data_IF_151511045101
#
_entry.id   IF_151511045101
#
_cell.length_a   1.000
_cell.length_b   1.000
_cell.length_c   1.000
_cell.angle_alpha   90.00
_cell.angle_beta   90.00
_cell.angle_gamma   90.00
#
_symmetry.space_group_name_H-M   'P 1'
#
loop_
_entity.id
_entity.type
_entity.pdbx_description
1 polymer ?
#
# COMPACT_ATOMS: atom_id res chain seq x y z
N UNK A 1 -15.18 -13.78 11.42
CA UNK A 1 -15.47 -15.04 10.99
C UNK A 1 -17.08 -15.34 11.84
N UNK A 2 -17.80 -14.78 10.16
CA UNK A 2 -19.11 -14.60 9.95
C UNK A 2 -19.55 -15.57 9.17
N UNK A 3 -20.11 -16.50 9.53
CA UNK A 3 -20.31 -17.87 8.94
C UNK A 3 -21.27 -17.30 7.70
N UNK A 4 -22.02 -18.09 6.47
CA UNK A 4 -22.88 -17.68 5.09
C UNK A 4 -24.16 -18.53 5.98
N UNK A 5 -25.07 -17.62 5.79
CA UNK A 5 -26.56 -18.66 6.03
C UNK A 5 -26.81 -18.43 4.39
N UNK A 6 -26.92 -20.12 4.22
CA UNK A 6 -27.44 -20.82 2.53
C UNK A 6 -29.27 -20.42 2.48
N UNK A 7 -29.69 -19.03 2.29
CA UNK A 7 -31.20 -18.55 2.02
C UNK A 7 -31.42 -19.28 0.95
N UNK A 8 -32.22 -20.00 0.86
CA UNK A 8 -32.53 -20.96 -0.78
C UNK A 8 -34.13 -20.33 -1.07
N UNK A 9 -33.46 -19.14 -1.52
CA UNK A 9 -34.62 -18.19 -1.99
C UNK A 9 -35.54 -19.11 -3.55
N UNK A 10 -36.47 -19.49 -3.52
CA UNK A 10 -37.23 -20.35 -4.64
C UNK A 10 -38.23 -19.20 -5.08
N UNK A 11 -37.81 -18.55 -5.75
CA UNK A 11 -38.23 -17.18 -6.69
C UNK A 11 -39.02 -17.80 -7.92
N UNK A 12 -40.33 -17.80 -8.00
CA UNK A 12 -41.17 -18.40 -8.68
C UNK A 12 -41.03 -17.07 -9.78
N UNK A 13 -40.32 -16.61 -10.94
CA UNK A 13 -40.47 -15.57 -11.57
C UNK A 13 -41.24 -16.16 -13.19
N UNK A 14 -42.08 -15.61 -12.90
CA UNK A 14 -43.23 -15.35 -14.88
C UNK A 14 -42.45 -14.48 -15.21
N UNK A 15 -41.69 -14.60 -16.65
CA UNK A 15 -40.72 -14.23 -17.93
C UNK A 15 -41.72 -14.47 -18.73
N UNK A 16 -41.92 -13.94 -20.05
CA UNK A 16 -42.42 -13.97 -20.89
C UNK A 16 -41.06 -13.29 -22.04
N UNK A 17 -40.11 -14.42 -22.17
CA UNK A 17 -39.17 -14.43 -22.95
C UNK A 17 -39.53 -14.78 -24.56
N UNK A 18 -38.93 -14.31 -25.81
CA UNK A 18 -39.45 -15.04 -26.75
C UNK A 18 -37.47 -15.39 -27.04
N UNK A 19 -37.41 -17.08 -26.67
CA UNK A 19 -36.08 -17.53 -26.87
C UNK A 19 -36.55 -18.13 -28.27
N UNK A 20 -35.21 -17.71 -29.11
CA UNK A 20 -34.85 -19.02 -30.52
C UNK A 20 -34.00 -20.63 -30.11
N UNK A 21 -34.65 -21.66 -29.53
CA UNK A 21 -34.19 -22.52 -29.50
C UNK A 21 -33.49 -23.37 -30.50
N UNK A 22 -32.52 -23.55 -30.59
CA UNK A 22 -31.75 -24.57 -31.71
C UNK A 22 -32.53 -26.19 -31.65
N UNK A 23 -33.41 -26.51 -31.86
CA UNK A 23 -34.20 -28.25 -31.62
C UNK A 23 -33.67 -28.50 -33.26
N UNK A 24 -33.16 -30.06 -33.38
CA UNK A 24 -33.03 -30.56 -34.33
C UNK A 24 -34.12 -31.36 -34.69
N UNK A 25 -35.59 -30.86 -34.89
CA UNK A 25 -36.72 -31.71 -34.86
C UNK A 25 -37.22 -31.28 -36.47
N UNK A 26 -37.51 -32.21 -37.37
CA UNK A 26 -37.97 -32.33 -38.90
C UNK A 26 -39.21 -31.91 -37.97
N UNK A 27 -39.92 -31.07 -38.00
CA UNK A 27 -40.99 -30.80 -38.19
C UNK A 27 -41.36 -28.88 -38.21
N UNK A 28 -42.41 -28.67 -39.21
CA UNK A 28 -43.10 -27.24 -39.59
C UNK A 28 -44.10 -27.30 -38.40
N UNK A 29 -44.08 -27.09 -37.40
CA UNK A 29 -44.98 -26.69 -36.13
C UNK A 29 -44.58 -25.12 -35.79
N UNK A 30 -44.94 -23.91 -35.54
CA UNK A 30 -45.10 -22.65 -35.14
C UNK A 30 -45.48 -23.05 -33.84
N UNK A 31 -44.68 -23.41 -33.07
CA UNK A 31 -45.44 -23.67 -31.51
C UNK A 31 -44.87 -22.48 -30.82
N UNK A 32 -46.18 -21.91 -29.86
CA UNK A 32 -45.65 -21.37 -28.65
C UNK A 32 -44.93 -22.57 -27.45
N UNK A 33 -43.60 -22.63 -27.50
CA UNK A 33 -43.39 -23.38 -26.19
C UNK A 33 -43.01 -22.50 -25.30
N UNK A 34 -43.93 -22.63 -23.64
CA UNK A 34 -43.69 -21.75 -22.50
C UNK A 34 -42.04 -22.95 -21.67
N UNK A 35 -40.68 -22.51 -22.27
CA UNK A 35 -39.74 -22.89 -22.04
C UNK A 35 -39.34 -22.44 -20.44
N UNK A 36 -39.64 -23.04 -19.07
CA UNK A 36 -39.00 -22.52 -17.75
C UNK A 36 -37.50 -22.58 -17.88
N UNK A 37 -36.71 -22.08 -18.51
CA UNK A 37 -35.21 -21.65 -18.47
C UNK A 37 -34.89 -21.70 -17.14
N UNK A 38 -34.13 -22.63 -16.64
CA UNK A 38 -33.96 -21.84 -14.59
C UNK A 38 -32.49 -21.02 -15.07
N UNK A 39 -32.70 -19.87 -15.35
CA UNK A 39 -31.23 -19.23 -15.63
C UNK A 39 -30.60 -18.84 -14.15
N UNK A 40 -29.22 -18.87 -13.76
CA UNK A 40 -28.35 -19.17 -13.11
C UNK A 40 -28.83 -17.83 -12.65
N UNK A 41 -29.06 -17.92 -11.18
CA UNK A 41 -29.64 -16.77 -10.19
C UNK A 41 -28.22 -15.45 -10.74
N UNK A 42 -29.23 -14.50 -10.83
CA UNK A 42 -28.36 -13.27 -10.92
C UNK A 42 -27.20 -13.06 -10.10
N UNK A 43 -26.35 -13.21 -9.49
CA UNK A 43 -24.75 -13.15 -8.91
C UNK A 43 -25.82 -11.80 -7.97
N UNK A 44 -25.84 -12.35 -6.71
CA UNK A 44 -26.26 -11.05 -5.96
C UNK A 44 -25.16 -9.61 -6.01
N UNK A 45 -25.83 -8.55 -6.03
CA UNK A 45 -25.37 -7.47 -6.05
C UNK A 45 -23.49 -7.63 -5.38
N UNK A 46 -22.31 -7.33 -6.14
CA UNK A 46 -21.74 -7.27 -4.73
C UNK A 46 -21.95 -6.28 -3.66
N UNK A 47 -21.19 -6.53 -1.93
CA UNK A 47 -21.46 -6.40 -1.51
C UNK A 47 -21.10 -4.46 -1.51
N UNK A 48 -21.86 -3.27 -0.93
CA UNK A 48 -21.34 -2.17 -1.10
C UNK A 48 -20.14 -2.01 -0.23
N UNK A 49 -18.91 -1.48 -0.52
CA UNK A 49 -17.69 -1.49 0.07
C UNK A 49 -18.08 -0.59 1.54
N UNK A 50 -17.93 -1.23 2.67
CA UNK A 50 -18.20 0.21 3.88
C UNK A 50 -16.87 1.27 4.09
N UNK A 51 -16.90 1.85 4.85
CA UNK A 51 -15.94 2.58 5.43
C UNK A 51 -14.72 1.77 5.27
N UNK A 52 -13.39 2.42 4.81
CA UNK A 52 -11.55 2.07 4.83
C UNK A 52 -11.72 1.38 6.84
N UNK A 53 -11.37 0.40 6.55
CA UNK A 53 -11.39 -0.50 8.00
C UNK A 53 -9.62 -0.37 8.03
N UNK A 54 -8.70 0.07 6.88
CA UNK A 54 -7.58 -0.03 7.82
C UNK A 54 -6.66 0.53 6.02
N UNK A 55 -5.88 1.53 6.36
CA UNK A 55 -5.14 1.82 5.40
C UNK A 55 -3.75 1.25 5.42
N UNK A 56 -4.12 -0.36 4.70
CA UNK A 56 -3.04 -1.52 4.41
C UNK A 56 -2.34 -0.69 3.37
N UNK A 57 -0.93 0.11 3.89
CA UNK A 57 0.11 0.77 2.78
C UNK A 57 1.14 0.30 3.07
N UNK A 58 2.44 0.50 3.42
CA UNK A 58 3.59 0.26 3.36
C UNK A 58 3.73 -0.18 5.06
N UNK A 59 4.34 -1.53 5.01
CA UNK A 59 4.69 -2.15 6.13
C UNK A 59 5.62 -1.11 7.15
N UNK A 60 5.50 -1.38 8.35
CA UNK A 60 6.19 -0.36 9.76
C UNK A 60 6.66 0.99 9.52
N UNK A 61 6.32 1.58 8.27
CA UNK A 61 5.67 2.74 7.91
C UNK A 61 4.75 3.83 9.30
N UNK A 62 3.66 3.31 9.00
CA UNK A 62 2.69 3.58 10.28
C UNK A 62 3.07 3.34 11.74
N UNK A 63 3.67 2.63 12.20
CA UNK A 63 4.21 2.15 12.73
C UNK A 63 5.27 2.69 14.07
N UNK A 64 6.25 3.06 12.81
CA UNK A 64 7.59 3.92 13.00
C UNK A 64 7.77 5.50 13.11
N UNK A 65 6.21 6.20 12.11
CA UNK A 65 6.87 7.17 11.97
C UNK A 65 5.62 7.99 12.08
N UNK A 66 4.32 7.41 12.35
CA UNK A 66 3.06 8.31 13.34
C UNK A 66 3.02 8.32 14.40
N UNK A 67 3.21 9.65 14.72
CA UNK A 67 2.56 9.67 16.25
C UNK A 67 3.44 8.82 17.50
N UNK A 68 4.42 8.32 16.91
CA UNK A 68 4.99 7.19 18.14
C UNK A 68 5.69 8.10 19.22
N UNK A 69 6.03 8.92 19.35
CA UNK A 69 6.41 9.99 19.98
C UNK A 69 6.05 10.60 21.25
N UNK A 70 4.23 10.54 21.05
CA UNK A 70 3.22 11.55 22.16
C UNK A 70 3.03 10.19 22.95
N UNK A 71 1.77 11.03 23.74
CA UNK A 71 0.85 10.32 24.65
C UNK A 71 0.11 8.87 24.19
N UNK A 72 -0.20 7.79 24.58
CA UNK A 72 -0.63 6.56 24.14
C UNK A 72 -2.12 6.98 23.67
N UNK A 73 -2.89 7.66 24.25
CA UNK A 73 -4.60 8.40 23.75
C UNK A 73 -4.17 9.05 22.33
N UNK A 74 -3.42 10.10 22.58
CA UNK A 74 -3.12 10.84 21.47
C UNK A 74 -3.00 9.99 20.15
N UNK A 75 -1.67 8.79 20.48
CA UNK A 75 -1.00 8.18 19.38
C UNK A 75 -2.80 7.29 18.74
N UNK A 76 -3.17 6.36 19.57
CA UNK A 76 -4.58 6.05 19.30
C UNK A 76 -5.92 6.75 18.12
N UNK A 77 -5.81 7.82 18.90
CA UNK A 77 -6.76 8.48 17.89
C UNK A 77 -6.76 8.89 16.88
N UNK A 78 -5.03 9.22 16.28
CA UNK A 78 -4.52 10.03 15.54
C UNK A 78 -4.04 8.88 14.50
N UNK A 79 -3.57 7.53 14.61
CA UNK A 79 -3.62 5.98 14.10
C UNK A 79 -5.06 5.98 13.43
N UNK A 80 -6.03 6.06 14.40
CA UNK A 80 -7.39 5.30 13.69
C UNK A 80 -7.83 6.73 12.55
N UNK A 81 -7.48 7.85 13.24
CA UNK A 81 -7.51 9.02 11.73
C UNK A 81 -6.78 9.18 10.68
N UNK A 82 -5.39 8.28 10.77
CA UNK A 82 -4.91 8.22 9.64
C UNK A 82 -5.69 6.72 8.61
N UNK A 83 -5.58 5.99 9.45
CA UNK A 83 -6.06 4.52 8.81
C UNK A 83 -7.67 4.97 8.53
N UNK A 84 -8.61 5.65 8.85
CA UNK A 84 -9.91 6.34 8.36
C UNK A 84 -10.06 7.04 7.17
N UNK A 85 -8.39 7.75 6.70
CA UNK A 85 -8.71 8.34 5.74
C UNK A 85 -8.38 8.42 4.47
N UNK A 86 -10.11 8.03 3.71
CA UNK A 86 -10.31 8.35 2.95
C UNK A 86 -9.78 8.99 1.43
N UNK A 87 -8.73 9.87 2.00
CA UNK A 87 -8.45 11.34 1.23
C UNK A 87 -7.23 11.00 0.39
N UNK A 88 -7.20 9.64 -0.12
CA UNK A 88 -5.60 9.50 -0.78
C UNK A 88 -5.05 10.63 -1.52
N UNK A 89 -5.78 11.60 -1.76
CA UNK A 89 -4.60 13.06 -2.99
C UNK A 89 -4.32 14.01 -1.89
N UNK A 90 -4.95 14.31 -0.27
CA UNK A 90 -4.69 14.75 0.55
C UNK A 90 -3.41 14.48 1.50
N UNK A 91 -3.56 12.85 1.27
CA UNK A 91 -2.92 12.38 2.26
C UNK A 91 -1.19 13.05 2.44
N UNK A 92 -0.47 13.10 1.82
CA UNK A 92 0.71 13.86 2.07
C UNK A 92 0.54 15.28 2.63
N UNK A 93 -0.28 15.93 2.19
CA UNK A 93 -0.84 17.08 2.81
C UNK A 93 -1.04 17.07 4.19
N UNK A 94 -1.94 16.55 4.86
CA UNK A 94 -2.26 15.77 6.26
C UNK A 94 -1.15 15.80 6.97
N UNK A 95 -0.09 14.71 6.29
CA UNK A 95 0.62 13.97 7.65
C UNK A 95 1.82 14.11 7.45
N UNK A 96 2.46 14.76 6.02
CA UNK A 96 3.79 14.93 5.84
C UNK A 96 4.63 15.29 7.17
N UNK A 97 3.96 16.39 7.26
CA UNK A 97 4.97 17.21 8.79
C UNK A 97 4.92 16.38 9.91
N UNK A 98 3.98 15.21 10.05
CA UNK A 98 3.85 14.65 11.49
C UNK A 98 5.19 13.83 11.15
N UNK A 99 5.25 12.88 10.26
CA UNK A 99 5.46 11.70 9.84
C UNK A 99 7.50 12.45 10.07
N UNK A 100 7.59 13.50 9.48
CA UNK A 100 9.16 14.32 9.09
C UNK A 100 9.49 14.26 10.70
N UNK A 101 8.69 14.83 11.37
CA UNK A 101 9.00 15.18 13.04
C UNK A 101 9.09 13.68 13.63
N UNK A 102 8.63 12.40 13.18
CA UNK A 102 9.14 11.41 13.69
C UNK A 102 10.27 11.02 12.93
N UNK A 103 10.64 11.04 11.51
CA UNK A 103 11.64 11.15 11.02
C UNK A 103 13.37 11.45 11.88
N UNK A 104 12.65 12.51 12.28
CA UNK A 104 13.46 13.77 13.00
C UNK A 104 14.25 13.10 14.16
N UNK A 105 13.35 12.71 14.90
CA UNK A 105 13.46 11.75 16.26
C UNK A 105 13.84 10.56 16.14
N UNK A 106 13.85 9.72 15.19
CA UNK A 106 14.75 8.23 14.61
C UNK A 106 16.18 8.46 14.07
N UNK A 107 15.85 9.91 13.77
CA UNK A 107 17.38 10.27 12.98
C UNK A 107 18.28 10.69 14.51
N UNK A 108 17.91 11.22 15.19
CA UNK A 108 18.70 11.64 16.22
C UNK A 108 19.50 10.47 17.08
N UNK A 109 18.42 9.37 17.07
CA UNK A 109 18.85 8.81 17.93
C UNK A 109 20.02 7.54 17.30
N UNK A 110 19.89 7.77 16.22
CA UNK A 110 21.34 7.29 15.58
C UNK A 110 23.00 8.11 15.64
N UNK A 111 22.95 9.11 16.32
CA UNK A 111 23.68 9.78 16.45
C UNK A 111 24.91 9.13 17.28
N UNK A 112 23.83 7.72 18.52
CA UNK A 112 24.91 7.51 19.51
C UNK A 112 25.73 5.97 18.90
N UNK A 113 24.88 5.53 17.25
CA UNK A 113 25.68 4.20 17.17
C UNK A 113 27.04 4.15 15.54
N UNK A 114 27.15 5.37 15.30
CA UNK A 114 27.88 5.83 14.31
C UNK A 114 29.07 6.34 14.46
N UNK A 115 29.35 6.96 15.67
CA UNK A 115 30.51 7.89 16.28
C UNK A 115 30.50 8.95 17.26
N UNK A 116 31.17 8.87 18.49
CA UNK A 116 31.31 9.74 19.45
C UNK A 116 31.75 11.57 18.46
N UNK A 117 31.88 11.15 17.84
CA UNK A 117 31.92 13.14 17.16
C UNK A 117 30.95 13.35 16.05
N UNK A 118 30.28 12.40 16.12
CA UNK A 118 29.18 12.34 14.37
C UNK A 118 27.75 13.28 15.13
N UNK A 119 27.24 14.02 15.21
CA UNK A 119 26.20 14.63 15.26
C UNK A 119 25.28 13.33 14.27
N UNK A 120 24.81 12.69 14.54
CA UNK A 120 24.06 11.78 13.80
C UNK A 120 22.52 11.70 13.47
N UNK A 121 22.17 13.45 13.00
CA UNK A 121 21.18 14.06 12.73
C UNK A 121 21.39 14.13 10.95
N UNK A 122 20.60 13.91 9.97
CA UNK A 122 20.91 14.52 8.75
C UNK A 122 21.67 13.13 7.52
N UNK A 123 22.11 11.50 8.10
CA UNK A 123 22.33 10.74 7.41
C UNK A 123 21.14 10.05 7.07
N UNK A 124 19.39 10.16 7.05
CA UNK A 124 18.55 9.59 6.68
C UNK A 124 18.30 9.65 5.24
N UNK A 125 17.51 9.01 4.63
CA UNK A 125 17.70 9.26 3.30
C UNK A 125 16.52 10.30 2.85
N UNK A 126 17.03 11.10 1.43
CA UNK A 126 16.50 12.41 1.52
C UNK A 126 16.53 13.10 2.50
N UNK A 127 17.08 13.23 3.19
CA UNK A 127 17.61 14.37 4.48
C UNK A 127 18.17 15.76 3.32
N UNK A 128 17.47 16.64 3.63
CA UNK A 128 18.02 18.11 2.89
C UNK A 128 17.52 18.26 1.18
N UNK A 129 16.85 16.97 0.85
CA UNK A 129 16.62 17.04 -0.80
C UNK A 129 15.29 17.68 -0.53
N UNK A 130 14.94 18.72 -1.16
CA UNK A 130 13.48 19.03 -1.48
C UNK A 130 13.54 18.83 -3.32
N UNK A 131 11.66 18.49 -3.51
CA UNK A 131 11.41 18.49 -4.90
C UNK A 131 11.25 19.84 -5.07
N UNK A 132 11.23 20.84 -4.53
CA UNK A 132 11.50 22.06 -5.45
C UNK A 132 12.58 23.30 -5.08
N UNK A 133 13.21 24.00 -5.74
CA UNK A 133 14.13 25.10 -5.38
C UNK A 133 13.77 26.09 -5.20
N UNK A 134 14.01 26.49 -3.93
CA UNK A 134 15.89 26.48 -3.59
C UNK A 134 15.47 25.35 -2.64
N UNK A 135 16.89 24.42 -2.64
CA UNK A 135 16.94 23.07 -1.77
C UNK A 135 17.19 23.64 -0.25
N UNK A 136 16.10 23.36 1.01
CA UNK A 136 16.71 23.94 2.12
C UNK A 136 18.00 24.10 3.05
N UNK A 137 18.38 25.02 3.84
CA UNK A 137 19.70 24.98 4.38
C UNK A 137 19.52 23.92 5.52
N UNK A 138 20.07 22.69 5.44
CA UNK A 138 19.75 21.98 6.31
C UNK A 138 21.14 21.51 6.85
N UNK A 139 21.77 21.91 8.09
CA UNK A 139 22.84 21.17 8.63
C UNK A 139 22.57 20.52 10.27
N UNK A 140 22.69 19.29 10.26
CA UNK A 140 22.64 18.81 11.46
C UNK A 140 23.61 19.15 12.52
N UNK A 141 24.98 19.56 12.21
CA UNK A 141 25.66 20.33 12.83
C UNK A 141 24.91 21.36 14.06
N UNK A 142 24.21 22.97 13.49
CA UNK A 142 23.60 23.43 14.33
C UNK A 142 22.32 22.86 15.30
N UNK A 143 21.76 21.61 14.97
CA UNK A 143 20.95 21.53 15.68
C UNK A 143 19.24 22.55 15.38
N UNK A 144 19.59 23.06 14.22
CA UNK A 144 18.15 24.46 14.07
C UNK A 144 17.31 24.30 13.08
N UNK A 145 17.37 22.56 12.72
CA UNK A 145 17.13 22.02 11.13
C UNK A 145 15.32 22.48 11.49
N UNK A 146 14.99 22.58 10.37
CA UNK A 146 13.47 23.08 10.36
C UNK A 146 12.83 21.37 9.76
N UNK A 147 12.40 20.03 10.75
CA UNK A 147 12.26 19.23 10.06
C UNK A 147 10.99 19.14 9.35
N UNK A 148 10.47 20.17 9.11
CA UNK A 148 9.53 19.84 7.69
C UNK A 148 10.27 20.17 6.54
N UNK A 149 11.22 21.08 6.65
CA UNK A 149 12.07 21.26 5.72
C UNK A 149 12.93 20.44 5.26
N UNK A 150 13.98 19.43 6.03
CA UNK A 150 14.98 18.93 6.23
C UNK A 150 14.26 17.34 5.85
N UNK A 151 13.29 16.96 6.33
CA UNK A 151 12.81 15.63 6.19
C UNK A 151 11.81 16.08 5.12
N UNK A 152 11.04 16.58 4.68
CA UNK A 152 9.99 16.99 4.10
C UNK A 152 9.96 15.57 2.86
N UNK A 153 10.90 15.73 2.10
CA UNK A 153 10.62 14.79 0.77
C UNK A 153 10.47 12.94 1.61
N UNK A 154 11.47 12.80 1.95
CA UNK A 154 11.20 11.38 2.71
C UNK A 154 9.38 11.39 3.23
N UNK A 155 9.40 12.37 3.91
CA UNK A 155 8.37 12.08 4.69
C UNK A 155 7.15 12.09 3.75
N UNK A 156 6.72 12.99 3.18
CA UNK A 156 5.85 12.80 1.74
C UNK A 156 6.19 11.37 1.36
N UNK A 157 6.99 11.01 0.96
CA UNK A 157 6.68 9.76 -0.01
C UNK A 157 6.01 8.72 1.55
N UNK A 158 6.79 8.92 2.53
CA UNK A 158 6.12 7.45 3.67
C UNK A 158 4.71 8.13 4.08
N UNK A 159 4.41 9.45 3.85
CA UNK A 159 2.99 9.69 4.03
C UNK A 159 2.06 9.08 2.94
N UNK A 160 2.29 9.19 1.85
CA UNK A 160 1.73 9.00 0.39
C UNK A 160 1.66 7.45 0.74
N UNK A 161 0.87 6.64 1.34
CA UNK A 161 0.87 5.69 1.84
C UNK A 161 0.26 4.54 0.88
N UNK A 162 0.48 3.82 -0.04
CA UNK A 162 -0.27 2.87 -0.71
C UNK A 162 0.73 2.08 -1.18
N UNK A 163 0.09 0.64 -1.15
CA UNK A 163 0.63 -0.51 -1.49
C UNK A 163 0.59 -0.55 -3.26
N UNK A 164 2.04 0.05 -3.60
CA UNK A 164 2.23 -0.71 -5.02
C UNK A 164 2.30 -1.69 -5.22
N UNK A 165 1.76 -2.52 -5.86
CA UNK A 165 1.93 -3.44 -6.65
C UNK A 165 2.39 -3.71 -7.99
N UNK A 166 3.21 -3.86 -9.25
CA UNK A 166 3.62 -4.13 -10.45
C UNK A 166 3.26 -5.22 -11.04
N UNK A 167 1.79 -5.37 -11.65
CA UNK A 167 1.72 -6.11 -12.24
C UNK A 167 1.90 -7.18 -13.37
N UNK A 168 3.37 -6.40 -14.08
CA UNK A 168 3.71 -6.50 -15.52
C UNK A 168 4.89 -6.96 -14.64
N UNK A 169 5.88 -7.52 -13.86
CA UNK A 169 6.81 -8.67 -13.64
C UNK A 169 8.03 -7.69 -14.08
N UNK A 170 9.07 -7.91 -13.47
CA UNK A 170 10.64 -7.47 -13.45
C UNK A 170 11.45 -5.86 -14.04
N UNK A 171 11.11 -5.51 -13.15
CA UNK A 171 11.91 -3.95 -13.02
C UNK A 171 13.20 -3.75 -11.93
N UNK A 172 14.28 -4.12 -11.87
CA UNK A 172 15.08 -4.03 -10.48
C UNK A 172 14.97 -2.75 -9.95
N UNK A 173 13.91 -2.07 -9.96
CA UNK A 173 14.20 -1.26 -8.72
C UNK A 173 13.30 -1.19 -7.26
N UNK A 174 13.07 -2.42 -7.30
CA UNK A 174 12.71 -3.54 -5.48
C UNK A 174 11.31 -2.53 -5.05
N UNK A 175 11.25 -2.41 -4.11
CA UNK A 175 10.61 -2.30 -2.62
C UNK A 175 11.21 -0.29 -3.14
N UNK A 176 9.92 0.61 -2.89
CA UNK A 176 10.15 1.53 -2.87
C UNK A 176 10.64 2.98 -4.43
N UNK A 177 10.94 1.83 -5.16
CA UNK A 177 11.41 2.18 -7.00
C UNK A 177 10.59 3.18 -7.36
N UNK A 178 9.10 2.84 -7.62
CA UNK A 178 8.20 3.79 -7.88
C UNK A 178 8.04 4.90 -7.75
N UNK A 179 8.35 5.17 -6.14
CA UNK A 179 8.82 6.43 -5.19
C UNK A 179 9.65 6.97 -5.71
N UNK A 180 11.05 6.21 -5.51
CA UNK A 180 12.13 7.20 -5.66
C UNK A 180 12.32 7.68 -7.32
N UNK A 181 11.64 6.62 -8.31
CA UNK A 181 11.00 7.53 -9.65
C UNK A 181 10.01 8.54 -9.89
N UNK A 182 9.20 8.93 -8.54
CA UNK A 182 8.13 9.94 -8.39
C UNK A 182 9.47 11.04 -8.43
N UNK A 183 10.06 10.91 -7.31
CA UNK A 183 10.84 12.04 -6.34
C UNK A 183 11.81 12.66 -7.97
N UNK A 184 12.51 11.52 -8.59
CA UNK A 184 13.64 11.20 -9.52
C UNK A 184 12.91 12.12 -10.76
N UNK A 185 11.76 12.38 -10.92
CA UNK A 185 10.65 12.79 -12.31
C UNK A 185 11.14 11.62 -13.72
N UNK A 186 11.90 10.06 -13.22
CA UNK A 186 12.02 9.54 -13.90
C UNK A 186 10.75 8.97 -14.56
N UNK A 187 11.03 8.88 -16.05
CA UNK A 187 9.63 8.73 -17.04
C UNK A 187 9.82 6.93 -16.98
N UNK A 188 9.10 6.35 -16.56
CA UNK A 188 8.66 4.63 -16.15
C UNK A 188 8.86 4.53 -14.89
N UNK A 189 7.54 3.94 -14.16
CA UNK A 189 7.69 3.81 -12.66
C UNK A 189 8.38 2.34 -12.41
N UNK A 190 9.59 1.89 -12.42
CA UNK A 190 10.23 0.70 -12.17
C UNK A 190 10.11 0.44 -10.58
N UNK A 191 9.60 -0.80 -10.17
CA UNK A 191 9.89 -0.70 -9.10
C UNK A 191 8.03 -1.26 -8.40
N UNK A 192 8.42 -1.27 -7.27
CA UNK A 192 6.90 -2.04 -6.14
C UNK A 192 6.93 -3.23 -5.85
N UNK A 193 6.10 -3.52 -4.68
CA UNK A 193 6.28 -4.61 -3.93
C UNK A 193 6.13 -6.12 -4.90
N UNK A 194 7.05 -7.02 -4.07
CA UNK A 194 6.85 -8.39 -4.83
C UNK A 194 6.46 -9.19 -3.40
N UNK A 195 5.91 -10.50 -3.44
CA UNK A 195 5.80 -11.02 -1.96
C UNK A 195 7.09 -11.36 -1.47
N UNK A 196 8.45 -11.52 -2.46
CA UNK A 196 9.93 -11.53 -1.86
C UNK A 196 11.00 -10.52 -1.50
N UNK A 197 10.27 -9.39 -2.10
CA UNK A 197 10.82 -8.35 -0.99
C UNK A 197 10.59 -8.53 0.43
N UNK A 198 11.97 -8.32 1.24
CA UNK A 198 12.21 -8.23 2.91
C UNK A 198 11.72 -6.33 2.72
N UNK A 199 10.22 -5.91 2.77
CA UNK A 199 9.67 -4.83 2.86
C UNK A 199 10.03 -4.10 4.65
N UNK A 200 10.33 -5.05 5.56
CA UNK A 200 10.78 -4.85 6.73
C UNK A 200 12.22 -4.25 6.75
N UNK A 201 12.93 -4.51 6.25
CA UNK A 201 14.68 -4.47 6.01
C UNK A 201 14.81 -3.29 5.37
N UNK A 202 13.62 -3.13 4.27
CA UNK A 202 14.40 -1.88 3.21
C UNK A 202 13.65 -0.62 4.21
N UNK A 203 12.35 -0.83 4.70
CA UNK A 203 11.98 0.15 5.48
C UNK A 203 12.65 0.77 6.55
N UNK A 204 13.14 -0.02 7.45
CA UNK A 204 13.94 0.76 8.73
C UNK A 204 15.06 1.00 8.13
N UNK A 205 15.66 0.14 6.70
CA UNK A 205 17.39 0.57 6.48
C UNK A 205 17.11 2.28 6.10
N UNK A 206 15.53 2.65 5.50
CA UNK A 206 15.18 3.96 4.76
C UNK A 206 15.18 4.64 5.97
N UNK A 207 13.86 4.20 7.04
CA UNK A 207 13.98 5.39 8.14
C UNK A 207 15.57 5.51 9.08
N UNK A 208 16.22 4.32 9.23
CA UNK A 208 17.37 4.55 10.12
C UNK A 208 18.71 4.97 9.36
N UNK A 209 18.72 5.33 7.72
CA UNK A 209 19.39 5.80 6.87
C UNK A 209 21.04 5.26 7.12
N UNK A 210 20.98 3.60 7.28
CA UNK A 210 21.86 2.44 7.73
C UNK A 210 21.08 1.02 7.32
N UNK A 211 22.02 0.24 7.27
CA UNK A 211 21.06 -0.80 7.20
C UNK A 211 21.05 -1.65 8.29
N UNK A 212 19.48 -1.98 8.38
CA UNK A 212 18.77 -2.20 9.63
C UNK A 212 18.11 -3.59 9.17
N UNK A 213 17.80 -4.21 9.92
CA UNK A 213 16.95 -5.25 9.70
C UNK A 213 15.67 -5.72 10.84
N UNK A 214 14.88 -6.43 10.66
CA UNK A 214 14.54 -7.47 11.72
C UNK A 214 14.55 -8.44 11.89
N UNK A 215 16.22 -9.27 11.52
CA UNK A 215 16.61 -10.50 11.48
C UNK A 215 16.16 -11.43 11.18
N UNK A 216 14.89 -11.74 10.51
CA UNK A 216 13.74 -12.43 10.10
C UNK A 216 14.61 -12.12 8.11
N UNK A 217 15.03 -13.31 7.78
CA UNK A 217 15.08 -13.26 5.99
C UNK A 217 14.42 -13.67 5.63
N UNK A 218 13.39 -12.62 4.21
CA UNK A 218 12.79 -13.06 3.59
C UNK A 218 12.35 -14.66 2.85
N UNK A 219 11.14 -14.85 2.53
CA UNK A 219 10.52 -15.93 2.65
C UNK A 219 11.18 -16.72 1.58
N UNK A 220 12.23 -18.06 1.57
CA UNK A 220 12.10 -19.05 0.81
C UNK A 220 11.11 -20.02 -0.31
N UNK A 221 11.26 -18.72 -1.21
CA UNK A 221 10.76 -19.91 -2.92
C UNK A 221 9.65 -20.48 -2.82
N UNK A 222 8.42 -20.14 -2.82
CA UNK A 222 7.82 -20.62 -2.55
C UNK A 222 6.58 -19.45 -3.75
N UNK A 223 7.27 -18.38 -4.73
CA UNK A 223 6.83 -17.00 -5.45
C UNK A 223 7.81 -17.41 -6.85
N UNK A 224 7.13 -17.08 -7.79
CA UNK A 224 7.52 -16.93 -9.12
C UNK A 224 8.09 -15.94 -9.77
N UNK A 225 8.39 -15.21 -10.49
CA UNK A 225 9.26 -13.46 -10.84
C UNK A 225 7.42 -13.09 -11.60
N UNK A 226 6.96 -13.67 -11.81
CA UNK A 226 5.47 -13.12 -12.60
C UNK A 226 4.74 -12.88 -12.11
N UNK A 227 3.69 -11.80 -11.71
CA UNK A 227 2.36 -11.82 -11.62
C UNK A 227 1.34 -13.07 -11.90
N UNK A 228 0.42 -13.50 -10.30
CA UNK A 228 0.18 -13.36 -9.19
C UNK A 228 1.37 -13.91 -8.65
N UNK A 229 2.44 -13.92 -8.51
CA UNK A 229 4.00 -14.16 -7.44
C UNK A 229 3.70 -15.70 -7.34
N UNK A 230 2.76 -16.56 -7.55
CA UNK A 230 2.43 -17.56 -6.62
C UNK A 230 2.93 -18.63 -7.59
N UNK A 231 4.12 -20.09 -6.73
CA UNK A 231 4.66 -20.83 -7.26
C UNK A 231 3.32 -21.72 -7.76
N UNK A 232 3.65 -22.38 -8.40
CA UNK A 232 2.35 -23.80 -8.79
C UNK A 232 2.38 -24.34 -7.21
N UNK A 233 1.07 -24.93 -7.35
CA UNK A 233 0.25 -25.93 -6.11
C UNK A 233 2.13 -26.90 -6.07
N UNK A 234 2.55 -27.45 -5.17
CA UNK A 234 3.11 -28.19 -4.48
C UNK A 234 2.32 -29.78 -5.18
N UNK A 235 2.73 -30.89 -5.61
CA UNK A 235 1.99 -31.96 -5.96
C UNK A 235 3.15 -32.72 -4.94
#
# INVERSE_FOLDING_TARGET
>A
VACGDDETSTGTQTGTGTGTGTGTGTGTMTGTGSGTGSGQADDPPPPTLGTQIDRMGRPAVATATYQRFVAQTTHDTEVDAWNQDGNAAGWASAYASNVASQIAILDALDAAVSSPTATGCGNQTLYGVALADPQPSCDPATGTDDSGACYGTLATVLANDWLTLKVNGADAAGYLGVETNFILQAGDAKGGRTPADDVIDTSYTVLAGIPFGDNVSAPAQAQVEAFPYLAPPNN
#
